data_IF_401685220204
#
_entry.id   IF_401685220204
#
_cell.length_a   1.000
_cell.length_b   1.000
_cell.length_c   1.000
_cell.angle_alpha   90.00
_cell.angle_beta   90.00
_cell.angle_gamma   90.00
#
_symmetry.space_group_name_H-M   'P 1'
#
loop_
_entity.id
_entity.type
_entity.pdbx_description
1 polymer ?
#
# COMPACT_ATOMS: atom_id res chain seq x y z
N UNK A 1 -1.17 -7.11 -5.99
CA UNK A 1 -0.39 -6.33 -6.68
C UNK A 1 -1.11 -5.57 -8.37
N UNK A 2 -2.21 -6.30 -8.49
CA UNK A 2 -3.53 -5.27 -9.14
C UNK A 2 -3.80 -4.15 -9.22
N UNK A 3 -4.04 -4.17 -7.08
CA UNK A 3 -4.73 -3.02 -6.90
C UNK A 3 -3.71 -1.82 -6.46
N UNK A 4 -2.39 -2.29 -6.46
CA UNK A 4 -1.09 -1.03 -6.46
C UNK A 4 -0.73 -0.63 -7.90
N UNK A 5 -1.07 -1.19 -8.41
CA UNK A 5 -0.70 -1.02 -10.20
C UNK A 5 -1.89 0.23 -10.38
N UNK A 6 -3.40 -0.14 -10.23
CA UNK A 6 -4.57 0.72 -10.64
C UNK A 6 -4.34 2.08 -10.27
N UNK A 7 -4.03 2.11 -8.86
CA UNK A 7 -3.81 3.22 -8.02
C UNK A 7 -2.75 3.88 -8.44
N UNK A 8 -1.30 3.35 -9.04
CA UNK A 8 -0.83 4.33 -9.64
C UNK A 8 -0.41 4.67 -11.08
N UNK A 9 -1.83 4.05 -12.10
CA UNK A 9 -1.74 4.20 -13.19
C UNK A 9 -2.38 5.37 -13.09
N UNK A 10 -3.43 5.78 -12.23
CA UNK A 10 -4.31 6.57 -12.04
C UNK A 10 -3.50 7.52 -12.01
N UNK A 11 -2.84 7.84 -11.33
CA UNK A 11 -1.68 9.39 -11.59
C UNK A 11 -1.19 9.53 -12.87
N UNK A 12 -1.35 8.78 -13.64
CA UNK A 12 -0.67 9.19 -15.23
C UNK A 12 -1.47 9.53 -16.06
N UNK A 13 -3.57 8.84 -15.76
CA UNK A 13 -4.38 9.19 -16.29
C UNK A 13 -4.74 9.91 -16.22
N UNK A 14 -5.17 10.51 -14.51
CA UNK A 14 -5.98 11.96 -13.94
C UNK A 14 -5.64 12.40 -13.25
N UNK A 15 -4.27 13.17 -13.45
CA UNK A 15 -3.36 13.62 -11.90
C UNK A 15 -4.17 15.03 -11.19
N UNK A 16 -4.97 15.25 -11.64
CA UNK A 16 -5.95 16.58 -11.14
C UNK A 16 -6.67 15.90 -10.06
N UNK A 17 -7.07 14.92 -10.56
CA UNK A 17 -8.66 14.29 -9.66
C UNK A 17 -7.97 12.96 -9.07
N UNK A 18 -6.43 12.46 -8.89
CA UNK A 18 -5.26 12.06 -8.23
C UNK A 18 -5.36 13.13 -6.70
N UNK A 19 -4.90 14.34 -7.22
CA UNK A 19 -4.32 15.13 -6.33
C UNK A 19 -6.02 15.70 -5.30
N UNK A 20 -7.02 16.32 -6.01
CA UNK A 20 -8.12 16.48 -5.48
C UNK A 20 -8.84 15.06 -4.14
N UNK A 21 -8.05 14.18 -4.62
CA UNK A 21 -8.52 12.80 -3.94
C UNK A 21 -7.93 12.35 -2.45
N UNK A 22 -6.57 12.40 -3.33
CA UNK A 22 -5.83 12.11 -2.04
C UNK A 22 -4.31 12.98 -1.82
N UNK A 23 -3.95 14.01 -2.47
CA UNK A 23 -3.33 15.09 -1.90
C UNK A 23 -4.46 16.27 -0.94
N UNK A 24 -4.80 16.12 -0.11
CA UNK A 24 -5.82 17.12 0.10
C UNK A 24 -6.51 16.60 1.65
N UNK A 25 -6.59 17.83 2.55
CA UNK A 25 -7.20 17.53 4.04
C UNK A 25 -8.61 16.25 3.60
N UNK A 26 -8.17 15.33 4.39
CA UNK A 26 -9.41 14.35 4.34
C UNK A 26 -10.54 14.71 5.66
N UNK A 27 -11.49 14.61 4.91
CA UNK A 27 -12.70 15.37 6.05
C UNK A 27 -13.00 13.55 6.99
N UNK A 28 -13.33 13.87 7.82
CA UNK A 28 -14.29 12.81 9.36
C UNK A 28 -14.33 12.06 8.38
N UNK A 29 -15.65 12.49 7.71
CA UNK A 29 -16.21 11.35 7.11
C UNK A 29 -15.62 10.79 5.69
N UNK A 30 -15.00 11.16 5.33
CA UNK A 30 -14.25 10.59 4.07
C UNK A 30 -12.95 9.08 4.71
N UNK A 31 -12.24 9.76 5.67
CA UNK A 31 -11.23 8.76 6.75
C UNK A 31 -11.63 7.50 7.14
N UNK A 32 -13.23 7.64 7.71
CA UNK A 32 -14.32 6.61 8.30
C UNK A 32 -14.88 5.81 7.33
N UNK A 33 -14.86 6.29 6.01
CA UNK A 33 -15.13 5.48 4.64
C UNK A 33 -14.15 4.81 4.02
N UNK A 34 -13.33 5.10 4.08
CA UNK A 34 -11.61 4.60 3.78
C UNK A 34 -11.53 3.55 5.08
N UNK A 35 -11.62 3.87 6.11
CA UNK A 35 -11.30 2.43 6.71
C UNK A 35 -12.28 1.62 7.08
N UNK A 36 -13.83 1.55 6.64
CA UNK A 36 -14.51 0.61 6.13
C UNK A 36 -14.08 -0.39 4.78
N UNK A 37 -13.67 0.79 4.17
CA UNK A 37 -12.95 -0.15 2.90
C UNK A 37 -11.67 -0.98 2.83
N UNK A 38 -11.04 -0.31 4.10
CA UNK A 38 -9.69 -1.70 4.44
C UNK A 38 -10.11 -2.25 4.90
N UNK A 39 -11.13 -3.17 5.64
CA UNK A 39 -11.77 -4.14 6.47
C UNK A 39 -11.58 -5.36 5.34
N UNK A 40 -12.06 -5.55 4.16
CA UNK A 40 -11.76 -7.02 3.10
C UNK A 40 -10.79 -6.77 2.76
N UNK A 41 -9.57 -6.02 3.21
CA UNK A 41 -8.37 -5.96 2.35
C UNK A 41 -7.32 -6.55 3.39
N UNK A 42 -7.96 -6.30 4.60
CA UNK A 42 -6.99 -7.02 5.95
C UNK A 42 -7.58 -8.22 5.88
N UNK A 43 -8.46 -8.74 5.75
CA UNK A 43 -8.96 -9.96 5.05
C UNK A 43 -8.75 -10.65 4.54
N UNK A 44 -8.52 -10.36 3.39
CA UNK A 44 -7.55 -10.71 2.41
C UNK A 44 -6.78 -10.94 2.51
N UNK A 45 -5.45 -10.15 3.27
CA UNK A 45 -4.12 -10.23 3.75
C UNK A 45 -3.68 -11.21 4.72
N UNK A 46 -4.62 -11.55 5.47
CA UNK A 46 -4.72 -12.39 6.83
C UNK A 46 -4.79 -13.78 6.04
N UNK A 47 -5.59 -13.88 5.04
CA UNK A 47 -6.21 -15.18 4.73
C UNK A 47 -5.11 -15.61 3.39
N UNK A 48 -4.40 -14.81 2.77
CA UNK A 48 -3.33 -15.41 1.81
C UNK A 48 -2.01 -15.50 2.51
N UNK A 49 -1.72 -14.24 3.40
CA UNK A 49 0.01 -14.57 3.73
C UNK A 49 -0.21 -14.76 5.55
N UNK A 50 -1.18 -15.51 5.79
CA UNK A 50 -1.36 -16.51 7.03
C UNK A 50 -0.87 -15.29 8.51
N UNK A 51 -1.01 -14.19 8.37
CA UNK A 51 -0.75 -13.14 9.39
C UNK A 51 -2.31 -12.72 10.30
N UNK A 52 -1.62 -12.29 11.41
CA UNK A 52 -2.64 -11.69 12.42
C UNK A 52 -3.09 -10.48 11.61
N UNK A 53 -4.94 -9.80 11.72
CA UNK A 53 -5.06 -9.32 11.73
C UNK A 53 -4.63 -7.93 12.23
N UNK A 54 -4.02 -7.78 13.01
CA UNK A 54 -2.98 -6.37 13.40
C UNK A 54 -1.73 -6.79 12.36
N UNK A 55 -0.71 -7.34 12.49
CA UNK A 55 -0.02 -7.75 11.28
C UNK A 55 -0.31 -7.04 10.07
N UNK A 56 -1.25 -7.69 9.35
CA UNK A 56 -2.01 -7.35 8.18
C UNK A 56 -2.42 -6.09 8.07
N UNK A 57 -2.68 -5.39 9.30
CA UNK A 57 -2.92 -4.00 9.59
C UNK A 57 -1.36 -3.30 9.06
N UNK A 58 -0.76 -3.57 9.98
CA UNK A 58 0.25 -3.16 9.97
C UNK A 58 1.28 -2.87 8.43
N UNK A 59 1.20 -3.97 7.96
CA UNK A 59 2.14 -4.42 6.58
C UNK A 59 1.03 -3.55 5.29
N UNK A 60 -0.47 -3.84 5.54
CA UNK A 60 -0.90 -2.92 4.70
C UNK A 60 -0.44 -1.86 4.57
N UNK A 61 -0.45 -1.02 5.82
CA UNK A 61 0.05 0.64 6.41
C UNK A 61 0.97 0.96 5.26
N UNK A 62 2.39 -0.46 5.70
CA UNK A 62 3.05 -0.08 4.94
C UNK A 62 3.55 0.22 3.10
N UNK A 63 3.09 -0.77 2.96
CA UNK A 63 2.75 -1.27 1.38
C UNK A 63 1.58 0.19 1.24
N UNK A 64 0.56 0.62 1.93
CA UNK A 64 0.01 1.53 0.91
C UNK A 64 1.04 3.21 1.66
N UNK A 65 1.92 3.37 2.29
CA UNK A 65 2.44 4.55 2.29
C UNK A 65 3.61 4.62 1.21
N UNK A 66 3.84 3.41 0.91
CA UNK A 66 5.28 3.05 -0.52
C UNK A 66 4.74 3.41 -1.68
N UNK A 67 3.69 2.77 -1.42
CA UNK A 67 2.61 3.05 -3.18
C UNK A 67 1.90 4.39 -3.46
N UNK A 68 1.65 4.88 -2.43
CA UNK A 68 1.68 6.60 -2.24
C UNK A 68 2.25 7.50 -2.18
N UNK A 69 3.50 6.75 -1.81
CA UNK A 69 4.79 8.12 -2.00
C UNK A 69 5.15 8.38 -3.48
N UNK A 70 5.20 6.95 -4.02
CA UNK A 70 5.35 6.84 -5.55
C UNK A 70 4.74 7.19 -6.21
N UNK A 71 3.33 7.36 -6.26
CA UNK A 71 2.24 7.98 -6.53
C UNK A 71 2.28 9.42 -6.64
N UNK A 72 2.24 9.83 -5.37
CA UNK A 72 2.88 11.51 -5.05
C UNK A 72 3.95 12.06 -5.70
N UNK A 73 5.35 11.35 -5.96
CA UNK A 73 6.06 11.43 -6.78
C UNK A 73 5.81 11.87 -8.16
N UNK A 74 4.94 10.89 -8.53
CA UNK A 74 4.89 10.92 -10.22
C UNK A 74 4.02 12.08 -10.13
N UNK A 75 2.97 12.34 -9.90
CA UNK A 75 1.91 13.21 -9.90
C UNK A 75 2.43 14.44 -10.05
N UNK A 76 3.35 14.81 -9.19
CA UNK A 76 4.20 15.92 -8.94
C UNK A 76 5.39 16.32 -9.73
N UNK A 77 5.41 15.18 -10.98
CA UNK A 77 6.06 14.61 -11.98
C UNK A 77 8.27 14.85 -11.21
N UNK A 78 7.72 14.21 -9.85
CA UNK A 78 9.72 14.28 -8.98
C UNK A 78 10.05 12.69 -9.28
N UNK A 79 9.22 12.02 -10.02
CA UNK A 79 9.87 10.62 -10.69
C UNK A 79 8.99 10.73 -12.21
N UNK A 80 9.65 10.23 -12.95
CA UNK A 80 9.34 9.73 -13.99
C UNK A 80 9.89 8.17 -14.62
N UNK A 81 8.87 7.45 -13.63
CA UNK A 81 9.06 5.90 -13.96
C UNK A 81 7.93 5.29 -14.76
N UNK A 82 8.73 4.51 -15.99
CA UNK A 82 7.46 3.33 -16.22
C UNK A 82 7.59 2.30 -15.34
N UNK A 83 5.93 1.64 -15.76
CA UNK A 83 5.70 0.98 -14.84
C UNK A 83 6.48 -0.23 -15.10
N UNK A 84 7.32 -0.79 -15.50
CA UNK A 84 8.27 -2.32 -15.02
C UNK A 84 9.08 -1.63 -13.72
N UNK A 85 9.92 -0.28 -13.58
CA UNK A 85 10.26 0.34 -12.38
C UNK A 85 9.47 0.16 -11.03
N UNK A 86 7.80 0.82 -11.55
CA UNK A 86 7.59 0.77 -10.23
C UNK A 86 6.94 -0.80 -9.85
N UNK A 87 7.10 -1.82 -11.13
CA UNK A 87 6.62 -3.26 -10.49
C UNK A 87 7.66 -3.78 -9.24
N UNK A 88 9.05 -3.74 -10.08
CA UNK A 88 10.42 -3.84 -8.88
C UNK A 88 10.16 -3.67 -8.07
N UNK A 89 10.21 -1.75 -7.48
CA UNK A 89 10.17 -1.35 -6.34
C UNK A 89 9.22 -1.75 -5.13
N UNK A 90 7.54 -2.08 -6.04
CA UNK A 90 6.92 -2.88 -5.03
C UNK A 90 7.02 -4.37 -4.97
N UNK A 91 7.84 -4.89 -5.63
CA UNK A 91 7.89 -6.26 -5.44
C UNK A 91 8.84 -6.29 -4.30
N UNK A 92 10.12 -5.39 -4.51
CA UNK A 92 11.48 -5.64 -3.73
C UNK A 92 11.06 -5.15 -2.21
N UNK A 93 9.67 -4.35 -1.95
CA UNK A 93 9.15 -3.99 -0.54
C UNK A 93 7.99 -4.78 -0.11
N UNK A 94 7.09 -5.45 -1.14
CA UNK A 94 6.84 -6.93 -1.03
C UNK A 94 7.22 -7.62 -0.23
N UNK A 95 8.14 -7.78 -0.43
CA UNK A 95 9.49 -9.18 -0.07
C UNK A 95 10.14 -8.88 1.32
N UNK A 96 10.52 -7.29 1.17
CA UNK A 96 10.95 -7.13 2.52
C UNK A 96 10.70 -7.27 3.72
N UNK A 97 9.01 -7.08 3.45
CA UNK A 97 8.04 -6.67 4.48
C UNK A 97 7.68 -8.08 5.00
N UNK A 98 7.60 -8.88 3.93
CA UNK A 98 7.10 -10.47 4.63
C UNK A 98 8.06 -11.30 4.77
N UNK A 99 9.75 -11.00 4.54
CA UNK A 99 10.42 -11.92 5.05
C UNK A 99 10.78 -11.24 6.55
N UNK A 100 10.73 -9.78 6.75
CA UNK A 100 10.67 -8.99 8.08
C UNK A 100 9.37 -9.94 9.26
N UNK A 101 8.50 -9.91 9.10
CA UNK A 101 7.27 -10.58 9.47
C UNK A 101 7.27 -11.78 9.69
N UNK A 102 7.68 -12.66 8.73
CA UNK A 102 8.50 -14.30 9.08
C UNK A 102 9.53 -14.42 9.72
N UNK A 103 10.30 -13.50 9.89
CA UNK A 103 11.44 -13.20 11.19
C UNK A 103 10.77 -12.63 12.62
N UNK A 104 9.54 -11.88 12.75
CA UNK A 104 9.33 -11.93 13.62
C UNK A 104 8.28 -12.77 14.77
N UNK A 105 7.68 -13.56 13.51
CA UNK A 105 6.96 -14.57 13.36
C UNK A 105 7.88 -16.05 14.44
N UNK A 106 8.86 -15.89 14.16
CA UNK A 106 10.08 -17.21 14.07
C UNK A 106 11.02 -16.91 15.23
N UNK A 107 10.80 -15.86 15.64
CA UNK A 107 11.39 -15.31 17.46
C UNK A 107 10.85 -15.31 18.50
N UNK A 108 9.66 -15.88 18.31
CA UNK A 108 8.30 -15.77 19.36
C UNK A 108 9.03 -17.32 20.11
N UNK A 109 9.45 -18.33 19.56
CA UNK A 109 9.02 -19.90 19.44
C UNK A 109 9.90 -20.43 20.64
N UNK A 110 10.91 -19.40 21.39
CA UNK A 110 11.83 -19.52 22.32
C UNK A 110 11.53 -19.01 23.36
N UNK A 111 10.38 -19.58 24.71
CA UNK A 111 10.73 -19.78 25.45
C UNK A 111 10.08 -20.78 25.88
#
# INVERSE_FOLDING_TARGET
MASGMGYITFTKTEPHLFSMLFMCDQSRDQRERMERQLQPIIELITRQLGMSADTATAFHMHMWIHVHGIASMIVTHYLDWDEQHIVDALSVEFHALSASIANQQGSGGVQ
#
